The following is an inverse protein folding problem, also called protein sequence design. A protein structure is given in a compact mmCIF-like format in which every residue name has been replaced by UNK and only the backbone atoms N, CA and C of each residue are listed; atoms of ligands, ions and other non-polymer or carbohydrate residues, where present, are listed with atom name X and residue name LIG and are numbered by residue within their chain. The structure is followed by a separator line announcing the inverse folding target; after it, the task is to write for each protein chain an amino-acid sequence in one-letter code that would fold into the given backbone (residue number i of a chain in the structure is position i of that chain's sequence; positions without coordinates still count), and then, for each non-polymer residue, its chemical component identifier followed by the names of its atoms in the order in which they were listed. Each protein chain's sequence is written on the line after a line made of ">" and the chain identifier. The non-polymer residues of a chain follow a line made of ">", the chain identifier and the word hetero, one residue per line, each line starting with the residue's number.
data_IF_571656351982
#
_entry.id   IF_571656351982
#
_cell.length_a   1.000
_cell.length_b   1.000
_cell.length_c   1.000
_cell.angle_alpha   90.00
_cell.angle_beta   90.00
_cell.angle_gamma   90.00
#
_symmetry.space_group_name_H-M   'P 1'
#
loop_
_entity.id
_entity.type
_entity.pdbx_description
1 polymer ?
#
# COMPACT_ATOMS: atom_id res chain seq x y z
N UNK A 1 10.51 -5.07 17.43
CA UNK A 1 8.82 -5.16 17.16
C UNK A 1 8.48 -3.47 16.29
N UNK A 2 9.12 -3.87 14.78
CA UNK A 2 8.80 -2.90 14.10
C UNK A 2 7.17 -1.90 14.61
N UNK A 3 6.54 -1.02 14.63
CA UNK A 3 5.27 -0.51 14.74
C UNK A 3 5.38 -0.06 13.59
N UNK A 4 3.86 -0.03 12.66
CA UNK A 4 3.34 0.63 11.89
C UNK A 4 2.17 1.60 11.92
N UNK A 5 2.38 2.69 11.89
CA UNK A 5 0.65 3.31 12.14
C UNK A 5 -0.05 3.36 10.65
N UNK A 6 -1.32 3.20 11.03
CA UNK A 6 -2.23 2.80 9.97
C UNK A 6 -2.86 4.31 9.85
N UNK A 7 -2.87 5.17 9.10
CA UNK A 7 -3.83 6.41 9.71
C UNK A 7 -4.70 6.71 8.29
N UNK A 8 -6.23 5.83 9.40
CA UNK A 8 -7.21 5.54 8.72
C UNK A 8 -7.95 6.66 9.78
N UNK A 9 -7.84 7.77 8.41
CA UNK A 9 -8.23 9.34 8.99
C UNK A 9 -9.10 9.72 8.24
N UNK A 10 -10.34 10.34 8.36
CA UNK A 10 -11.20 11.22 7.41
C UNK A 10 -10.59 12.07 6.56
N UNK A 11 -10.56 12.51 4.93
CA UNK A 11 -9.89 13.20 4.41
C UNK A 11 -10.53 14.96 4.42
N UNK A 12 -10.24 15.80 4.35
CA UNK A 12 -10.40 17.44 4.63
C UNK A 12 -10.97 17.65 2.67
N UNK A 13 -11.30 18.91 2.52
CA UNK A 13 -12.00 19.24 1.60
C UNK A 13 -11.38 19.77 0.08
N UNK A 14 -9.67 19.57 0.68
CA UNK A 14 -8.70 20.72 0.33
C UNK A 14 -7.67 20.02 0.22
N UNK A 15 -6.36 20.32 -0.94
CA UNK A 15 -5.61 19.93 -0.56
C UNK A 15 -4.20 20.14 0.75
N UNK A 16 -5.09 21.59 1.08
CA UNK A 16 -4.00 22.02 2.12
C UNK A 16 -4.47 21.91 3.18
N UNK A 17 -6.20 21.38 3.56
CA UNK A 17 -6.96 20.67 4.41
C UNK A 17 -6.18 19.34 4.99
N UNK A 18 -5.86 18.69 3.71
CA UNK A 18 -5.58 17.12 4.14
C UNK A 18 -3.90 17.26 4.21
N UNK A 19 -3.01 17.81 3.82
CA UNK A 19 -1.76 18.03 4.42
C UNK A 19 -1.59 18.15 5.88
N UNK A 20 -2.86 19.45 6.50
CA UNK A 20 -2.78 19.59 7.95
C UNK A 20 -2.79 18.65 8.73
N UNK A 21 -3.89 18.08 8.09
CA UNK A 21 -4.95 16.60 8.79
C UNK A 21 -3.50 15.93 8.68
N UNK A 22 -2.83 15.15 7.77
CA UNK A 22 -1.93 14.43 7.59
C UNK A 22 -0.32 14.56 8.49
N UNK A 23 -0.22 15.57 8.92
CA UNK A 23 0.45 16.12 9.63
C UNK A 23 0.54 15.90 11.27
N UNK A 24 -1.08 16.03 11.50
CA UNK A 24 -1.32 16.16 12.95
C UNK A 24 -1.66 14.57 12.87
N UNK A 25 -1.87 13.82 12.11
CA UNK A 25 -1.57 12.29 11.85
C UNK A 25 -0.70 11.71 11.87
N UNK A 26 0.54 12.47 11.77
CA UNK A 26 1.84 11.70 12.06
C UNK A 26 2.18 12.38 12.87
N UNK A 27 2.38 13.38 13.48
CA UNK A 27 2.53 13.71 15.05
C UNK A 27 1.80 12.68 16.38
N UNK A 28 0.51 12.28 15.86
CA UNK A 28 -0.10 11.53 16.90
C UNK A 28 0.63 10.22 16.96
N UNK A 29 0.90 9.67 15.88
CA UNK A 29 1.24 8.31 15.41
C UNK A 29 2.77 8.13 16.32
N UNK A 30 3.81 9.54 15.89
CA UNK A 30 4.80 9.44 16.32
C UNK A 30 4.59 9.30 18.21
N UNK A 31 3.77 10.00 18.29
CA UNK A 31 3.33 10.11 20.18
C UNK A 31 2.83 8.43 20.22
N UNK A 32 2.74 7.46 19.40
CA UNK A 32 2.21 6.14 19.86
C UNK A 32 3.79 5.52 19.54
N UNK A 33 5.28 5.92 19.74
CA UNK A 33 6.34 5.18 18.88
C UNK A 33 6.59 4.48 17.52
N UNK A 34 5.49 5.09 16.64
CA UNK A 34 5.74 4.27 15.46
C UNK A 34 7.10 4.35 14.62
N UNK A 35 7.33 3.33 13.74
CA UNK A 35 8.20 3.84 12.83
C UNK A 35 8.11 3.81 11.44
N UNK A 36 6.84 3.34 11.29
CA UNK A 36 6.18 3.97 9.73
C UNK A 36 5.06 4.52 9.66
N UNK A 37 4.55 5.56 9.34
CA UNK A 37 2.69 5.95 8.85
C UNK A 37 2.53 5.80 7.59
N UNK A 38 1.79 4.97 7.41
CA UNK A 38 0.87 4.58 6.19
C UNK A 38 -0.52 5.78 5.48
N UNK A 39 -0.38 5.56 4.78
CA UNK A 39 -1.67 6.83 4.64
C UNK A 39 -2.62 5.86 3.50
N UNK A 40 -3.95 6.33 3.56
CA UNK A 40 -4.90 5.74 2.92
C UNK A 40 -4.49 6.09 1.34
N UNK A 41 -4.73 5.59 0.04
CA UNK A 41 -4.92 5.61 -1.27
C UNK A 41 -5.05 7.36 -1.41
N UNK A 42 -4.54 8.03 -2.94
CA UNK A 42 -4.55 9.59 -2.74
C UNK A 42 -4.78 10.52 -1.93
N UNK A 43 -4.38 10.13 -0.84
CA UNK A 43 -3.90 11.07 0.50
C UNK A 43 -4.63 12.43 0.13
N UNK A 44 -3.46 13.01 -0.90
CA UNK A 44 -3.29 14.39 -1.55
C UNK A 44 -4.85 14.86 -1.76
N UNK A 45 -5.86 14.48 -2.47
CA UNK A 45 -7.10 14.89 -2.62
C UNK A 45 -7.97 14.18 -1.91
N UNK A 46 -7.94 13.57 -0.99
CA UNK A 46 -9.14 12.17 -0.07
C UNK A 46 -9.67 11.32 -1.34
N UNK A 47 -8.61 10.86 -2.23
CA UNK A 47 -9.76 10.19 -3.53
C UNK A 47 -11.11 10.43 -4.02
N UNK A 48 -10.93 11.67 -4.36
CA UNK A 48 -11.75 12.28 -5.21
C UNK A 48 -11.35 12.62 -6.52
N UNK A 49 -11.80 11.92 -7.51
CA UNK A 49 -11.57 11.85 -9.20
C UNK A 49 -12.29 12.76 -9.88
N UNK A 50 -12.44 14.10 -10.25
CA UNK A 50 -13.35 14.38 -10.84
C UNK A 50 -13.27 13.69 -12.71
N UNK A 51 -14.72 13.71 -13.03
CA UNK A 51 -14.79 13.18 -14.49
C UNK A 51 -14.23 14.63 -15.84
N UNK A 52 -13.99 15.84 -14.91
CA UNK A 52 -13.52 16.81 -15.85
C UNK A 52 -11.87 17.10 -16.09
N UNK A 53 -11.37 16.53 -16.75
CA UNK A 53 -9.70 16.56 -17.00
C UNK A 53 -8.96 17.97 -16.31
N UNK A 54 -9.47 18.96 -16.66
CA UNK A 54 -8.68 20.49 -15.80
C UNK A 54 -9.24 20.22 -14.83
N UNK A 55 -10.29 20.00 -14.03
CA UNK A 55 -10.54 20.14 -12.54
C UNK A 55 -9.48 18.95 -11.79
N UNK A 56 -9.47 17.54 -12.89
CA UNK A 56 -8.25 16.34 -12.32
C UNK A 56 -7.20 16.86 -12.37
N UNK A 57 -7.10 17.79 -13.15
CA UNK A 57 -5.11 18.65 -13.26
C UNK A 57 -4.82 19.68 -12.12
N UNK A 58 -5.64 20.16 -11.81
CA UNK A 58 -5.85 21.02 -10.78
C UNK A 58 -5.35 20.46 -9.32
N UNK A 59 -6.34 19.00 -8.86
CA UNK A 59 -6.11 18.41 -7.52
C UNK A 59 -4.91 17.52 -7.75
N UNK A 60 -4.05 17.38 -9.11
CA UNK A 60 -2.82 16.68 -9.08
C UNK A 60 -1.78 17.48 -8.44
N UNK A 61 -0.87 16.48 -7.42
CA UNK A 61 0.46 17.76 -6.80
C UNK A 61 1.74 17.15 -7.54
N UNK A 62 2.55 17.67 -7.88
CA UNK A 62 4.03 17.10 -8.08
C UNK A 62 4.58 16.39 -7.06
N UNK A 63 5.28 15.38 -7.93
CA UNK A 63 6.10 14.17 -6.96
C UNK A 63 7.13 14.99 -6.10
N UNK A 64 7.70 16.08 -6.74
CA UNK A 64 8.70 16.91 -6.27
C UNK A 64 8.21 18.11 -5.21
N UNK A 65 6.93 18.47 -5.46
CA UNK A 65 6.42 19.62 -4.87
C UNK A 65 6.37 19.73 -3.30
N UNK A 66 5.84 21.21 -2.92
CA UNK A 66 5.46 21.57 -1.63
C UNK A 66 4.66 20.49 -0.83
N UNK A 67 4.06 19.85 -1.51
CA UNK A 67 3.25 18.82 -0.02
C UNK A 67 3.88 17.95 -0.06
N UNK A 68 4.82 16.95 -1.03
CA UNK A 68 5.80 16.03 -0.41
C UNK A 68 7.07 16.54 0.24
N UNK A 69 7.39 17.63 0.03
CA UNK A 69 8.46 18.24 0.82
C UNK A 69 8.27 18.65 1.97
N UNK A 70 7.01 18.62 2.66
CA UNK A 70 6.45 19.38 3.98
C UNK A 70 6.45 17.66 4.24
N UNK A 71 5.77 16.69 4.08
CA UNK A 71 6.45 15.25 4.82
C UNK A 71 7.42 14.69 4.60
N UNK A 72 8.27 15.12 3.73
CA UNK A 72 10.28 14.81 3.48
C UNK A 72 10.30 15.64 5.11
N UNK A 73 10.65 16.61 5.39
CA UNK A 73 10.86 17.71 6.04
C UNK A 73 10.06 17.40 7.71
N UNK A 74 8.96 16.80 7.72
CA UNK A 74 8.24 16.39 8.76
C UNK A 74 9.17 14.84 9.06
N UNK A 75 9.07 13.59 7.89
CA UNK A 75 9.49 12.78 8.40
C UNK A 75 11.16 12.60 9.18
N UNK A 76 11.95 13.63 8.70
CA UNK A 76 13.06 14.15 9.41
C UNK A 76 12.76 14.56 11.00
N UNK A 77 12.02 15.51 10.91
CA UNK A 77 11.47 16.22 12.52
C UNK A 77 11.14 15.07 13.14
N UNK A 78 10.41 13.63 13.04
CA UNK A 78 9.83 12.87 13.59
C UNK A 78 10.65 11.73 13.60
N UNK A 79 11.72 11.77 13.32
CA UNK A 79 12.90 10.74 13.00
C UNK A 79 11.67 9.19 12.68
N UNK A 80 10.92 9.56 11.79
CA UNK A 80 9.92 8.07 11.21
C UNK A 80 9.40 8.54 9.69
N UNK A 81 9.61 7.01 9.14
CA UNK A 81 9.22 7.12 7.84
C UNK A 81 7.84 7.44 7.88
N UNK A 82 7.36 7.89 6.66
CA UNK A 82 5.92 8.19 5.82
C UNK A 82 6.34 7.68 4.38
N UNK A 83 5.05 7.06 4.66
CA UNK A 83 4.46 6.04 2.95
C UNK A 83 2.92 7.28 2.65
N UNK A 84 3.43 8.43 1.97
CA UNK A 84 2.26 9.33 1.47
C UNK A 84 1.54 8.78 0.39
N UNK A 85 0.46 9.04 -0.10
CA UNK A 85 -0.16 8.64 -1.36
C UNK A 85 -0.97 9.86 -1.91
N UNK A 86 -0.58 10.12 -3.56
CA UNK A 86 -1.16 11.47 -3.98
C UNK A 86 -1.67 10.88 -5.38
N UNK A 87 -2.59 11.80 -6.28
CA UNK A 87 -2.99 12.26 -7.18
C UNK A 87 -1.68 13.17 -7.89
N UNK A 88 -1.32 12.17 -8.31
CA UNK A 88 0.67 13.04 -9.03
C UNK A 88 0.16 13.54 -10.32
N UNK A 89 0.51 14.51 -10.28
CA UNK A 89 0.29 15.72 -11.47
C UNK A 89 2.12 14.88 -12.95
N UNK A 90 1.20 14.60 -13.86
CA UNK A 90 1.76 13.37 -15.09
C UNK A 90 1.45 14.34 -16.25
N UNK A 91 1.76 14.17 -17.42
CA UNK A 91 1.64 13.82 -18.51
C UNK A 91 2.01 12.57 -19.34
N UNK A 92 0.41 12.06 -20.48
CA UNK A 92 -0.30 13.02 -20.41
C UNK A 92 -1.95 13.01 -19.37
N UNK A 93 -1.62 11.83 -17.98
CA UNK A 93 -2.51 11.94 -17.30
C UNK A 93 -1.97 11.89 -16.01
N UNK A 94 -2.86 11.98 -15.12
CA UNK A 94 -2.25 11.82 -13.87
C UNK A 94 -1.95 10.62 -13.65
N UNK A 95 -1.34 10.58 -11.88
CA UNK A 95 -0.90 9.01 -11.69
C UNK A 95 -1.69 8.99 -10.35
N UNK A 96 -2.03 7.60 -9.76
CA UNK A 96 -2.07 7.55 -8.63
C UNK A 96 -1.11 7.01 -7.93
N UNK A 97 -0.07 7.98 -7.21
CA UNK A 97 1.23 6.92 -6.56
C UNK A 97 1.30 7.43 -5.41
N UNK A 98 2.14 6.52 -4.41
CA UNK A 98 2.38 6.16 -3.32
C UNK A 98 3.82 6.67 -3.37
N UNK A 99 4.41 7.94 -2.02
CA UNK A 99 5.79 7.82 -2.17
C UNK A 99 6.08 7.49 -0.72
N UNK A 100 7.67 6.71 -0.57
CA UNK A 100 8.04 6.31 0.72
C UNK A 100 9.17 7.18 0.99
N UNK A 101 8.85 8.45 1.75
CA UNK A 101 10.31 8.54 2.57
C UNK A 101 10.69 7.88 3.87
N UNK A 102 11.89 8.12 3.88
CA UNK A 102 12.85 7.26 5.37
C UNK A 102 12.67 8.86 6.30
N UNK A 103 12.62 8.08 7.45
CA UNK A 103 13.09 8.90 8.76
C UNK A 103 13.98 9.99 8.89
N UNK A 104 14.84 9.74 7.52
CA UNK A 104 16.03 11.02 7.10
C UNK A 104 15.27 12.04 5.87
N UNK A 105 13.57 11.71 6.23
CA UNK A 105 13.34 12.77 5.00
C UNK A 105 13.69 12.79 3.39
N UNK A 106 14.37 11.94 3.29
CA UNK A 106 14.96 11.43 1.72
C UNK A 106 13.81 10.50 1.35
N UNK A 107 13.50 11.02 0.30
CA UNK A 107 12.31 10.05 -0.80
C UNK A 107 12.78 8.76 -1.13
N UNK A 108 12.68 7.37 -0.52
CA UNK A 108 13.49 6.19 -1.25
C UNK A 108 12.95 5.41 -2.31
N UNK A 109 11.56 6.13 -2.62
CA UNK A 109 11.27 5.50 -3.80
C UNK A 109 10.01 6.03 -4.06
N UNK A 110 9.23 6.22 -5.56
CA UNK A 110 7.99 6.28 -5.98
C UNK A 110 7.18 5.05 -6.91
N UNK A 111 5.90 4.70 -6.43
CA UNK A 111 5.61 3.98 -7.47
C UNK A 111 3.89 4.25 -7.29
N UNK A 112 3.56 4.33 -8.69
CA UNK A 112 2.20 4.59 -9.52
C UNK A 112 1.81 3.23 -9.65
N UNK A 113 0.54 3.04 -9.56
CA UNK A 113 -0.59 2.16 -9.37
C UNK A 113 -0.60 1.24 -10.94
N UNK A 114 -0.18 -0.17 -10.77
CA UNK A 114 0.14 -0.55 -12.10
C UNK A 114 -1.74 -0.84 -12.60
N UNK A 115 -2.32 -1.25 -12.18
CA UNK A 115 -3.68 -1.81 -12.12
C UNK A 115 -4.67 -0.72 -11.78
N UNK A 116 -4.28 0.24 -12.82
CA UNK A 116 -5.73 1.46 -12.35
C UNK A 116 -6.74 1.25 -13.05
N UNK A 117 -8.46 1.56 -12.01
CA UNK A 117 -9.71 0.36 -12.16
C UNK A 117 -10.04 1.53 -13.44
N UNK A 118 -9.49 0.96 -14.81
CA UNK A 118 -10.17 1.73 -16.09
C UNK A 118 -11.87 1.63 -16.20
N UNK A 119 -12.36 0.65 -15.68
CA UNK A 119 -13.92 0.09 -15.44
C UNK A 119 -15.07 1.69 -14.58
N UNK A 120 -13.95 2.49 -14.38
CA UNK A 120 -14.66 3.67 -13.48
C UNK A 120 -14.13 4.93 -13.67
N UNK A 121 -13.71 6.00 -12.44
CA UNK A 121 -12.86 6.87 -12.30
C UNK A 121 -11.30 6.98 -12.68
N UNK A 122 -10.82 5.67 -12.16
CA UNK A 122 -9.38 5.99 -12.91
C UNK A 122 -8.93 5.64 -14.40
N UNK A 123 -10.09 5.70 -15.23
CA UNK A 123 -10.04 5.23 -16.98
C UNK A 123 -9.44 6.93 -17.04
N UNK A 124 -9.28 8.11 -16.48
CA UNK A 124 -8.83 9.16 -16.34
C UNK A 124 -7.34 9.06 -15.83
N UNK A 125 -6.63 8.42 -15.76
CA UNK A 125 -5.52 8.25 -14.68
C UNK A 125 -4.53 7.31 -15.94
N UNK A 126 -3.09 7.15 -15.57
CA UNK A 126 -2.15 6.62 -16.69
C UNK A 126 -1.62 5.21 -15.21
N UNK A 127 -1.55 4.20 -16.21
CA UNK A 127 -0.82 3.61 -15.08
C UNK A 127 1.06 3.21 -14.93
N UNK A 128 1.12 2.73 -14.20
CA UNK A 128 2.66 2.77 -13.71
C UNK A 128 3.40 1.51 -14.18
N UNK A 129 4.74 2.01 -14.60
CA UNK A 129 5.34 1.30 -15.48
C UNK A 129 6.26 -0.09 -14.92
N UNK A 130 6.32 -0.22 -13.36
CA UNK A 130 6.76 -1.40 -12.50
C UNK A 130 6.46 -1.17 -11.40
N UNK A 131 6.88 -2.44 -10.63
CA UNK A 131 7.00 -2.84 -8.64
C UNK A 131 8.30 -2.07 -8.74
N UNK A 132 8.51 -1.48 -7.33
CA UNK A 132 9.51 -1.53 -6.80
C UNK A 132 10.06 -1.65 -5.54
N UNK A 133 10.65 -1.97 -5.10
CA UNK A 133 11.04 -2.19 -3.22
C UNK A 133 12.77 -1.95 -3.39
N UNK A 134 12.54 -1.72 -1.83
CA UNK A 134 14.13 -0.72 -1.56
C UNK A 134 14.41 -1.06 0.04
N UNK A 135 15.64 -0.64 0.44
CA UNK A 135 15.89 -0.88 1.75
C UNK A 135 15.41 0.28 2.32
N UNK A 136 14.36 0.01 3.57
CA UNK A 136 13.92 1.06 4.40
C UNK A 136 15.35 1.10 5.47
N UNK A 137 15.63 2.11 6.25
CA UNK A 137 16.52 2.38 7.25
C UNK A 137 15.35 2.53 8.48
N UNK A 138 15.30 1.85 9.30
CA UNK A 138 14.30 1.91 10.62
C UNK A 138 15.20 1.73 12.12
N UNK A 139 14.19 2.09 13.22
CA UNK A 139 14.90 1.81 14.32
C UNK A 139 15.23 0.25 14.92
N UNK A 140 14.31 -0.65 13.89
CA UNK A 140 14.76 -2.02 14.42
C UNK A 140 15.57 -2.80 12.89
N UNK A 141 16.25 -1.58 12.62
CA UNK A 141 17.30 -2.12 11.33
C UNK A 141 16.62 -1.68 10.36
N UNK A 142 17.43 -2.36 9.05
CA UNK A 142 16.78 -2.58 7.63
C UNK A 142 15.76 -3.37 7.54
N UNK A 143 14.75 -2.91 6.55
CA UNK A 143 13.53 -3.56 5.87
C UNK A 143 13.60 -3.58 4.45
N UNK A 144 13.49 -4.58 3.95
CA UNK A 144 13.02 -4.54 2.45
C UNK A 144 11.40 -4.19 2.08
N UNK A 145 11.04 -2.88 1.71
CA UNK A 145 9.43 -2.89 1.65
C UNK A 145 9.41 -2.67 0.08
N UNK A 146 8.44 -3.21 -0.21
CA UNK A 146 7.50 -2.68 -1.26
C UNK A 146 5.89 -2.16 -1.32
N UNK A 147 5.34 -1.66 -2.29
CA UNK A 147 4.35 -1.09 -2.61
C UNK A 147 3.47 -1.57 -3.09
N UNK A 148 2.08 -1.98 -3.35
CA UNK A 148 0.57 -2.05 -4.25
C UNK A 148 -0.30 -0.72 -4.06
N UNK A 149 -1.01 -1.08 -4.82
CA UNK A 149 -2.12 0.49 -4.42
C UNK A 149 -3.58 -0.43 -4.41
N UNK A 150 -4.34 -0.44 -3.83
CA UNK A 150 -5.60 -0.91 -3.42
C UNK A 150 -6.28 -1.87 -4.75
N UNK A 151 -6.45 -1.96 -6.05
CA UNK A 151 -6.60 -2.65 -6.95
C UNK A 151 -5.80 -3.43 -7.23
N UNK A 152 -4.18 -3.26 -7.31
CA UNK A 152 -3.22 -3.56 -7.58
C UNK A 152 -3.04 -5.41 -6.97
N UNK A 153 -3.81 -5.32 -5.59
CA UNK A 153 -3.86 -6.78 -4.68
C UNK A 153 -5.11 -7.29 -5.30
N UNK A 154 -5.73 -7.14 -6.10
CA UNK A 154 -6.51 -8.13 -6.87
C UNK A 154 -5.68 -9.09 -8.01
N UNK A 155 -4.73 -9.12 -8.15
CA UNK A 155 -4.11 -9.47 -8.99
C UNK A 155 -2.45 -9.87 -8.14
N UNK A 156 -2.31 -11.80 -8.02
CA UNK A 156 -1.79 -11.99 -7.36
C UNK A 156 -0.18 -11.70 -7.64
N UNK A 157 -0.11 -11.74 -8.97
CA UNK A 157 1.58 -11.42 -9.45
C UNK A 157 1.92 -10.29 -9.03
N UNK A 158 1.32 -9.00 -8.56
CA UNK A 158 1.74 -8.13 -7.90
C UNK A 158 2.51 -8.43 -6.24
N UNK A 159 1.71 -8.52 -5.42
CA UNK A 159 2.66 -9.52 -4.52
C UNK A 159 3.57 -10.32 -4.72
N UNK A 160 3.53 -11.42 -5.89
CA UNK A 160 4.49 -11.82 -5.85
C UNK A 160 5.70 -11.80 -6.75
N UNK A 161 5.87 -10.65 -7.34
CA UNK A 161 6.95 -10.06 -7.99
C UNK A 161 7.11 -9.17 -7.25
N UNK A 162 7.07 -8.35 -6.30
CA UNK A 162 7.75 -7.53 -5.07
C UNK A 162 8.20 -8.63 -3.87
N UNK A 163 7.90 -10.05 -3.78
CA UNK A 163 8.16 -11.24 -2.83
C UNK A 163 9.85 -11.29 -3.46
N UNK A 164 9.43 -12.04 -5.05
CA UNK A 164 10.78 -11.80 -6.03
C UNK A 164 11.75 -11.06 -5.67
N UNK A 165 11.42 -9.84 -6.37
CA UNK A 165 12.25 -8.53 -5.79
C UNK A 165 12.77 -8.25 -4.06
N UNK A 166 12.69 -9.31 -3.13
CA UNK A 166 12.84 -9.57 -2.50
C UNK A 166 12.16 -8.63 -1.34
N UNK A 167 10.61 -8.14 -1.28
CA UNK A 167 10.37 -7.29 -0.07
C UNK A 167 9.98 -8.67 1.07
N UNK A 168 10.17 -8.05 2.01
CA UNK A 168 9.39 -8.22 3.35
C UNK A 168 8.07 -7.87 3.95
N UNK A 169 8.41 -6.69 3.66
CA UNK A 169 6.97 -5.55 4.15
C UNK A 169 6.18 -4.90 2.56
N UNK A 170 4.74 -4.81 2.29
CA UNK A 170 4.14 -4.32 1.14
C UNK A 170 3.29 -3.39 2.08
N UNK A 171 3.42 -2.42 1.97
CA UNK A 171 2.87 -1.23 2.04
C UNK A 171 1.59 -0.99 0.96
N UNK A 172 0.26 -1.01 1.00
CA UNK A 172 -0.68 -0.70 0.57
C UNK A 172 -1.68 0.15 1.18
N UNK A 173 -1.68 1.21 -0.30
CA UNK A 173 -2.69 3.04 0.64
C UNK A 173 -4.10 1.91 -0.45
N UNK A 174 -4.86 2.38 0.24
CA UNK A 174 -6.26 1.38 0.09
C UNK A 174 -7.43 2.71 0.19
N UNK A 175 -8.43 2.92 -1.14
CA UNK A 175 -9.81 3.31 -0.92
C UNK A 175 -10.91 2.48 -1.40
N UNK A 176 -11.37 1.40 -0.62
CA UNK A 176 -12.58 0.64 -0.97
C UNK A 176 -13.35 0.19 -0.17
N UNK A 177 -14.14 -0.48 -0.23
CA UNK A 177 -14.80 -1.29 1.04
C UNK A 177 -13.81 -2.41 1.17
N UNK A 178 -13.86 -2.85 2.99
CA UNK A 178 -12.77 -3.95 2.98
C UNK A 178 -13.78 -4.94 3.37
N UNK A 179 -13.62 -6.06 2.71
CA UNK A 179 -15.23 -6.97 3.16
C UNK A 179 -14.19 -8.62 2.92
N UNK A 180 -15.17 -9.71 2.99
CA UNK A 180 -14.37 -10.56 3.52
C UNK A 180 -13.54 -11.17 2.49
N UNK A 181 -13.82 -10.79 1.14
CA UNK A 181 -13.02 -11.36 -0.18
C UNK A 181 -11.84 -10.69 -0.10
N UNK A 182 -11.73 -9.29 -0.28
CA UNK A 182 -10.84 -8.60 -0.02
C UNK A 182 -9.81 -8.73 1.47
N UNK A 183 -10.63 -8.78 2.16
CA UNK A 183 -9.70 -8.85 3.42
C UNK A 183 -8.71 -10.55 3.41
N UNK A 184 -9.72 -11.60 2.35
CA UNK A 184 -9.53 -12.75 2.58
C UNK A 184 -8.24 -13.09 1.04
N UNK A 185 -8.03 -11.84 0.37
CA UNK A 185 -6.95 -11.77 -0.57
C UNK A 185 -5.50 -11.29 0.39
N UNK A 186 -6.22 -10.20 0.92
CA UNK A 186 -4.52 -9.80 1.77
C UNK A 186 -4.21 -10.90 2.38
N UNK A 187 -4.80 -12.10 3.22
CA UNK A 187 -4.56 -13.08 3.90
C UNK A 187 -3.64 -13.71 3.28
N UNK A 188 -4.37 -14.17 1.86
CA UNK A 188 -3.70 -15.02 1.03
C UNK A 188 -2.16 -14.58 0.54
N UNK A 189 -2.63 -13.47 0.11
CA UNK A 189 -1.07 -12.59 -0.66
C UNK A 189 -0.05 -12.31 0.53
N UNK A 190 -0.28 -12.53 1.46
CA UNK A 190 0.89 -12.29 2.57
C UNK A 190 1.15 -14.07 3.03
N UNK A 191 -0.31 -15.04 3.13
CA UNK A 191 0.21 -16.16 3.17
C UNK A 191 1.28 -16.86 2.47
N UNK A 192 0.87 -16.93 0.68
CA UNK A 192 1.61 -17.86 -0.34
C UNK A 192 3.15 -16.83 -0.18
N UNK A 193 3.47 -15.58 -0.20
CA UNK A 193 4.70 -15.02 -0.32
C UNK A 193 5.37 -14.79 0.85
N UNK A 194 4.81 -15.49 1.99
CA UNK A 194 5.73 -14.99 3.21
C UNK A 194 5.96 -13.50 3.21
N UNK A 195 5.39 -12.78 2.96
CA UNK A 195 4.99 -11.49 3.45
C UNK A 195 4.68 -10.57 4.61
N UNK A 196 5.06 -9.26 5.42
CA UNK A 196 3.69 -8.99 5.98
C UNK A 196 3.21 -7.91 4.64
N UNK A 197 1.90 -7.63 5.13
CA UNK A 197 1.06 -6.79 4.03
C UNK A 197 0.57 -5.59 5.01
N UNK A 198 0.88 -4.47 5.34
CA UNK A 198 0.10 -3.29 6.01
C UNK A 198 -0.87 -2.64 5.02
N UNK A 199 -2.19 -2.82 5.63
CA UNK A 199 -3.30 -2.02 4.50
C UNK A 199 -3.50 -0.61 5.10
N UNK A 200 -3.72 0.39 4.97
CA UNK A 200 -4.52 1.45 5.14
C UNK A 200 -5.77 2.20 4.50
N UNK A 201 -6.95 2.05 4.87
CA UNK A 201 -8.08 2.55 4.56
C UNK A 201 -8.75 3.60 4.90
N UNK A 202 -9.53 4.49 4.00
CA UNK A 202 -10.28 5.28 4.69
C UNK A 202 -11.61 5.17 5.46
N UNK A 203 -12.41 6.24 6.60
CA UNK A 203 -12.55 4.85 7.89
C UNK A 203 -14.33 5.10 7.18
N UNK A 204 -15.30 4.56 7.60
CA UNK A 204 -16.56 5.00 7.09
C UNK A 204 -16.84 6.43 8.40
N UNK A 205 -17.62 7.50 7.83
CA UNK A 205 -18.63 7.20 6.48
C UNK A 205 -18.08 7.70 5.28
N UNK A 206 -16.78 7.47 4.79
CA UNK A 206 -16.34 8.20 3.47
C UNK A 206 -17.52 7.35 2.57
N UNK A 207 -17.70 8.09 1.14
CA UNK A 207 -18.50 6.70 0.69
C UNK A 207 -17.31 5.66 0.11
N UNK A 208 -18.22 4.27 -0.18
CA UNK A 208 -17.05 3.45 -0.58
C UNK A 208 -16.02 3.01 0.17
N UNK A 209 -15.91 3.17 1.49
CA UNK A 209 -14.90 3.24 2.39
C UNK A 209 -15.34 2.38 3.81
N UNK A 210 -14.84 2.04 4.47
CA UNK A 210 -15.24 1.18 5.99
C UNK A 210 -14.36 0.82 6.49
N UNK A 211 -13.06 1.50 6.99
CA UNK A 211 -12.01 1.41 7.44
C UNK A 211 -11.58 0.17 7.64
N UNK A 212 -11.27 -0.89 8.31
CA UNK A 212 -10.53 -2.23 8.30
C UNK A 212 -9.31 -2.37 7.98
N UNK A 213 -8.45 -1.20 8.54
CA UNK A 213 -6.85 -1.11 8.19
C UNK A 213 -6.10 -2.13 8.88
N UNK A 214 -5.64 -2.56 8.08
CA UNK A 214 -5.05 -4.40 8.90
C UNK A 214 -3.63 -4.07 8.65
N UNK A 215 -2.87 -5.43 9.32
CA UNK A 215 -1.52 -5.94 9.22
C UNK A 215 -1.97 -7.27 9.32
N UNK A 216 -1.50 -7.97 7.94
CA UNK A 216 -1.11 -9.82 8.20
C UNK A 216 0.87 -9.53 8.03
N UNK A 217 0.90 -10.64 8.70
CA UNK A 217 2.48 -10.32 9.17
C UNK A 217 2.87 -12.06 8.02
N UNK A 218 1.98 -12.77 7.50
CA UNK A 218 2.60 -13.86 6.69
C UNK A 218 2.90 -14.90 7.07
N UNK A 219 2.80 -15.26 8.55
CA UNK A 219 3.64 -16.06 8.99
C UNK A 219 2.16 -17.26 9.88
N UNK A 220 2.43 -18.34 9.15
CA UNK A 220 1.47 -19.28 9.38
C UNK A 220 1.35 -20.43 10.31
N UNK A 221 2.83 -20.89 10.16
CA UNK A 221 3.32 -22.33 10.87
C UNK A 221 4.43 -21.68 12.22
N UNK A 222 4.08 -22.31 13.26
CA UNK A 222 4.75 -22.05 13.92
C UNK A 222 5.03 -23.55 14.90
N UNK A 223 6.09 -23.35 15.54
CA UNK A 223 6.80 -25.17 16.25
C UNK A 223 5.82 -25.25 16.96
N UNK A 224 5.60 -23.94 18.05
CA UNK A 224 4.66 -23.92 19.28
C UNK A 224 2.85 -24.08 18.89
N UNK A 225 2.86 -24.09 17.73
CA UNK A 225 1.38 -24.13 17.36
C UNK A 225 1.31 -25.59 16.77
N UNK A 226 -0.03 -26.10 16.94
CA UNK A 226 -0.51 -27.23 16.15
C UNK A 226 -1.43 -26.97 15.09
N UNK A 227 -0.80 -26.99 13.63
CA UNK A 227 -1.49 -26.52 12.70
C UNK A 227 -0.97 -25.02 12.53
N UNK A 228 -2.11 -24.66 11.04
CA UNK A 228 -1.62 -23.27 11.07
C UNK A 228 -2.48 -22.34 12.08
N UNK A 229 -1.90 -21.05 11.97
CA UNK A 229 -2.74 -19.75 12.91
C UNK A 229 -3.35 -18.88 11.52
N UNK A 230 -3.95 -17.98 12.07
CA UNK A 230 -4.26 -16.57 11.28
C UNK A 230 -3.32 -16.06 11.01
N UNK A 231 -2.72 -15.28 10.02
CA UNK A 231 -2.01 -14.57 9.60
C UNK A 231 -2.05 -12.64 9.85
N UNK A 232 -3.43 -12.08 10.23
CA UNK A 232 -4.36 -11.22 10.51
C UNK A 232 -3.57 -10.87 12.07
N UNK A 233 -2.68 -10.22 12.20
CA UNK A 233 -2.49 -9.38 13.27
C UNK A 233 -2.93 -8.35 14.40
N UNK A 234 -3.70 -7.69 12.89
CA UNK A 234 -3.85 -6.44 13.71
C UNK A 234 -5.09 -5.99 12.18
N UNK A 235 -6.19 -5.85 12.76
CA UNK A 235 -7.46 -4.97 11.78
C UNK A 235 -8.18 -4.09 12.95
N UNK A 236 -8.31 -3.03 12.12
CA UNK A 236 -9.09 -1.69 12.49
C UNK A 236 -10.34 -1.83 12.54
N UNK A 237 -11.06 -1.11 13.42
CA UNK A 237 -12.35 -1.05 13.32
C UNK A 237 -13.13 -0.30 12.37
N UNK A 238 -14.07 0.12 11.92
CA UNK A 238 -14.67 1.57 10.66
C UNK A 238 -14.63 2.80 11.44
N UNK A 239 -14.10 2.87 12.50
CA UNK A 239 -13.67 4.56 13.09
C UNK A 239 -12.80 5.40 12.16
N UNK A 240 -12.63 6.43 12.42
CA UNK A 240 -11.92 7.70 12.47
C UNK A 240 -10.26 7.47 13.51
N UNK A 241 -9.10 6.99 13.05
CA UNK A 241 -8.24 6.80 14.45
C UNK A 241 -6.81 6.55 13.66
N UNK A 242 -5.73 6.52 14.65
CA UNK A 242 -4.20 6.63 14.51
C UNK A 242 -4.11 5.24 14.94
N UNK A 243 -4.07 4.24 14.72
CA UNK A 243 -3.85 2.61 14.72
C UNK A 243 -2.15 2.06 14.22
N UNK A 244 -2.13 1.13 15.55
CA UNK A 244 -0.50 1.04 15.87
C UNK A 244 -0.65 -0.36 15.10
N UNK A 245 -0.21 -1.16 14.45
CA UNK A 245 0.21 -2.65 14.47
C UNK A 245 1.40 -2.98 14.91
N UNK A 246 1.98 -3.80 15.15
CA UNK A 246 3.41 -4.14 15.61
C UNK A 246 3.61 -5.93 14.21
N UNK A 247 4.91 -5.88 13.93
CA UNK A 247 5.40 -6.69 13.26
C UNK A 247 6.54 -6.79 13.50
N UNK A 248 6.76 -8.83 13.96
CA UNK A 248 7.98 -9.21 14.68
C UNK A 248 8.87 -9.46 13.24
N UNK A 249 9.66 -8.66 12.77
CA UNK A 249 10.53 -8.61 11.75
C UNK A 249 11.94 -10.44 11.65
N UNK A 250 12.19 -10.20 13.28
CA UNK A 250 12.83 -11.67 13.79
C UNK A 250 12.27 -12.40 13.38
N UNK A 251 10.49 -13.15 14.03
CA UNK A 251 9.94 -13.86 13.56
C UNK A 251 9.86 -14.15 12.07
N UNK A 252 8.94 -13.71 11.28
CA UNK A 252 9.05 -13.52 9.75
C UNK A 252 10.20 -13.93 8.91
N UNK A 253 11.43 -13.22 9.36
CA UNK A 253 12.80 -13.55 8.96
C UNK A 253 12.84 -15.07 9.20
N UNK A 254 12.62 -15.56 10.32
CA UNK A 254 13.38 -16.99 10.64
C UNK A 254 12.18 -18.14 9.76
N UNK A 255 11.27 -17.05 9.71
CA UNK A 255 10.36 -18.55 8.81
C UNK A 255 10.14 -18.26 7.70
N UNK A 256 10.72 -17.29 6.97
CA UNK A 256 11.25 -17.36 5.49
C UNK A 256 11.93 -18.12 4.90
N UNK A 257 13.45 -17.97 6.35
CA UNK A 257 14.29 -18.95 6.42
C UNK A 257 14.16 -20.64 5.85
N UNK A 258 12.95 -20.63 6.40
CA UNK A 258 12.73 -22.09 6.92
C UNK A 258 11.60 -22.77 6.34
N UNK A 259 10.65 -22.35 5.98
CA UNK A 259 9.14 -22.70 4.80
C UNK A 259 9.45 -23.07 3.93
N UNK A 260 8.63 -23.99 2.99
CA UNK A 260 9.04 -24.16 1.95
C UNK A 260 7.76 -23.21 0.19
N UNK A 261 7.36 -22.33 1.28
CA UNK A 261 6.72 -21.60 0.11
C UNK A 261 7.60 -20.47 -0.26
N UNK A 262 7.01 -19.62 -1.10
CA UNK A 262 7.73 -18.52 -1.70
C UNK A 262 7.96 -19.05 -2.80
N UNK A 263 9.55 -19.18 -3.21
CA UNK A 263 10.41 -18.99 -4.35
C UNK A 263 10.93 -20.86 -4.54
N UNK A 264 11.45 -21.08 -3.20
CA UNK A 264 12.54 -22.44 -3.95
C UNK A 264 11.54 -23.47 -4.55
N UNK A 265 10.33 -23.70 -3.99
CA UNK A 265 9.44 -24.82 -4.84
C UNK A 265 8.56 -24.39 -6.66
N UNK A 266 8.95 -22.82 -6.78
CA UNK A 266 8.21 -22.53 -7.98
C UNK A 266 8.82 -23.37 -9.23
N UNK A 267 7.93 -23.65 -10.33
CA UNK A 267 8.72 -24.12 -11.89
C UNK A 267 8.30 -22.77 -12.64
N UNK A 268 8.97 -21.39 -12.75
CA UNK A 268 8.58 -20.91 -13.49
C UNK A 268 8.36 -21.30 -15.32
N UNK A 269 9.56 -22.20 -15.40
CA UNK A 269 9.35 -22.78 -16.67
C UNK A 269 8.08 -23.10 -17.63
N UNK A 270 7.02 -23.57 -16.21
CA UNK A 270 6.03 -23.93 -16.47
C UNK A 270 4.89 -22.52 -16.87
N UNK A 271 5.05 -21.22 -16.48
CA UNK A 271 4.01 -20.22 -16.17
C UNK A 271 4.05 -18.97 -17.69
N UNK A 272 4.50 -19.67 -18.78
CA UNK A 272 4.53 -19.25 -19.72
C UNK A 272 3.43 -17.92 -19.80
N UNK A 273 1.75 -18.66 -19.40
CA UNK A 273 0.59 -17.83 -19.74
C UNK A 273 0.63 -17.15 -18.99
N UNK A 274 1.20 -16.75 -17.69
CA UNK A 274 1.32 -15.71 -17.48
C UNK A 274 1.51 -14.23 -18.05
N UNK A 275 2.36 -14.29 -18.48
CA UNK A 275 2.68 -13.17 -19.89
C UNK A 275 2.34 -13.47 -21.07
N UNK A 276 1.28 -14.16 -21.62
CA UNK A 276 0.33 -14.02 -22.63
C UNK A 276 -0.48 -12.78 -22.33
N UNK A 277 -0.65 -11.80 -23.55
CA UNK A 277 -1.44 -10.76 -23.67
C UNK A 277 -2.86 -10.99 -24.32
N UNK A 278 -3.10 -12.34 -24.93
CA UNK A 278 -4.47 -12.75 -25.33
C UNK A 278 -5.54 -12.91 -23.76
N UNK A 279 -6.70 -12.21 -24.85
CA UNK A 279 -7.59 -12.18 -23.89
C UNK A 279 -8.64 -12.89 -24.51
N UNK A 280 -8.84 -14.16 -23.88
CA UNK A 280 -10.24 -15.09 -24.12
C UNK A 280 -11.49 -14.64 -23.65
N UNK A 281 -12.67 -15.54 -24.41
CA UNK A 281 -14.05 -15.65 -23.66
C UNK A 281 -13.92 -16.43 -22.75
N UNK A 282 -14.53 -16.10 -21.06
CA UNK A 282 -15.62 -14.70 -20.99
C UNK A 282 -15.34 -13.21 -20.60
N UNK A 283 -13.97 -13.42 -20.96
CA UNK A 283 -13.23 -11.94 -20.32
C UNK A 283 -13.08 -10.69 -21.19
N UNK A 284 -13.38 -11.23 -22.76
CA UNK A 284 -13.62 -9.59 -23.44
C UNK A 284 -14.71 -9.01 -23.27
N UNK A 285 -13.99 -7.77 -23.18
CA UNK A 285 -15.17 -6.39 -22.58
C UNK A 285 -14.72 -5.33 -23.59
N UNK A 286 -16.01 -4.99 -23.96
CA UNK A 286 -15.92 -3.89 -24.98
C UNK A 286 -15.73 -2.53 -24.64
N UNK A 287 -15.39 -2.02 -23.22
CA UNK A 287 -15.12 -1.31 -22.88
C UNK A 287 -13.72 -0.88 -22.45
N UNK A 288 -12.91 -1.74 -22.78
CA UNK A 288 -11.49 -2.38 -22.68
C UNK A 288 -10.87 -2.14 -24.03
N UNK A 289 -9.52 -1.92 -23.53
CA UNK A 289 -8.20 -2.39 -24.32
C UNK A 289 -8.09 -3.55 -25.59
N UNK A 290 -8.66 -3.65 -26.74
CA UNK A 290 -8.19 -4.45 -27.56
C UNK A 290 -6.78 -5.01 -27.86
#
# INVERSE_FOLDING_TARGET
>A
MLKIALLQVMPAETIEGNLKKGITACREAKAKDADIALFPEMWSNGYCIPSDADALRRFAVSADGDFVKRYQALALELDMAIAISVLESHEPKPLNSSILIDRHGKQVYKYSKIHTCDFDAERMLDSGADFYVADLDTREGPIRVGTMICYDREFPESARILMLKGAELLLVPNACPMEINRLSQLRTRAFENMVAIATCNYPSPKPDCNGHSTLFDGVAYLQEFPGSRDTCVFEANEEEGVFIAELDLVMLRKYRKEEVFGNAYRKPGKYGLLIDETINEPFIRKDRRV
#
